data_IF_548889755373
#
_entry.id   IF_548889755373
#
_cell.length_a   1.000
_cell.length_b   1.000
_cell.length_c   1.000
_cell.angle_alpha   90.00
_cell.angle_beta   90.00
_cell.angle_gamma   90.00
#
_symmetry.space_group_name_H-M   'P 1'
#
loop_
_entity.id
_entity.type
_entity.pdbx_description
1 polymer ?
#
# COMPACT_ATOMS: atom_id res chain seq x y z
N UNK A 1 5.66 -9.32 32.24
CA UNK A 1 5.38 -10.64 31.43
C UNK A 1 4.50 -10.55 29.94
N UNK A 2 4.92 -10.38 29.34
CA UNK A 2 4.30 -10.58 27.82
C UNK A 2 3.55 -12.01 27.29
N UNK A 3 2.18 -11.84 27.43
CA UNK A 3 1.71 -13.49 27.52
C UNK A 3 2.18 -14.15 25.96
N UNK A 4 2.49 -15.30 26.20
CA UNK A 4 2.70 -16.47 25.36
C UNK A 4 2.40 -16.68 24.16
N UNK A 5 1.15 -16.12 24.08
CA UNK A 5 -0.04 -16.20 23.12
C UNK A 5 0.70 -14.78 22.10
N UNK A 6 1.29 -13.71 22.39
CA UNK A 6 1.58 -12.51 21.83
C UNK A 6 2.62 -13.04 20.95
N UNK A 7 3.78 -14.15 21.89
CA UNK A 7 5.14 -14.59 20.97
C UNK A 7 4.43 -15.31 19.73
N UNK A 8 3.76 -16.55 20.12
CA UNK A 8 3.37 -17.42 18.84
C UNK A 8 2.43 -16.34 17.65
N UNK A 9 1.82 -15.39 17.93
CA UNK A 9 1.44 -14.32 16.58
C UNK A 9 2.44 -14.15 16.31
N UNK A 10 3.37 -13.40 16.91
CA UNK A 10 4.79 -12.54 16.16
C UNK A 10 5.60 -13.52 15.77
N UNK A 11 5.71 -14.60 16.29
CA UNK A 11 6.49 -15.96 15.67
C UNK A 11 5.53 -16.12 13.98
N UNK A 12 4.57 -16.73 13.85
CA UNK A 12 3.10 -16.65 13.04
C UNK A 12 3.16 -15.84 12.28
N UNK A 13 3.71 -14.21 12.66
CA UNK A 13 3.78 -13.39 11.19
C UNK A 13 4.95 -13.23 10.89
N UNK A 14 5.98 -13.56 11.45
CA UNK A 14 7.88 -13.49 10.97
C UNK A 14 7.65 -14.31 9.77
N UNK A 15 8.55 -13.60 8.82
CA UNK A 15 8.19 -13.92 7.22
C UNK A 15 7.49 -13.53 6.66
N UNK A 16 6.17 -12.31 7.32
CA UNK A 16 5.40 -12.01 6.50
C UNK A 16 5.81 -10.60 6.08
N UNK A 17 6.31 -10.17 5.23
CA UNK A 17 6.78 -8.36 5.11
C UNK A 17 5.55 -7.36 4.73
N UNK A 18 4.32 -8.07 5.00
CA UNK A 18 3.41 -6.67 3.59
C UNK A 18 2.20 -6.03 4.36
N UNK A 19 2.71 -6.39 5.65
CA UNK A 19 2.16 -5.34 6.57
C UNK A 19 2.48 -3.53 6.42
N UNK A 20 3.62 -3.78 6.15
CA UNK A 20 4.73 -2.58 6.73
C UNK A 20 5.03 -1.53 4.82
N UNK A 21 4.60 -2.38 4.13
CA UNK A 21 5.28 -2.18 2.85
C UNK A 21 4.41 -0.92 2.21
N UNK A 22 5.37 0.80 2.10
CA UNK A 22 4.76 1.78 1.09
C UNK A 22 4.10 1.41 0.04
N UNK A 23 3.88 0.31 -0.72
CA UNK A 23 2.93 -0.16 -2.07
C UNK A 23 1.95 -0.67 -1.39
N UNK A 24 2.03 -1.63 -0.70
CA UNK A 24 0.64 -1.77 -0.19
C UNK A 24 -0.53 -1.00 0.86
N UNK A 25 0.49 0.40 1.64
CA UNK A 25 -0.19 1.03 1.86
C UNK A 25 -0.97 2.42 1.02
N UNK A 26 -0.06 2.43 -0.01
CA UNK A 26 -0.89 2.87 -1.12
C UNK A 26 -2.14 2.48 -1.84
N UNK A 27 -2.17 1.11 -2.01
CA UNK A 27 -3.16 0.61 -2.79
C UNK A 27 -4.48 0.34 -1.58
N UNK A 28 -4.08 0.01 -0.81
CA UNK A 28 -5.14 0.48 0.62
C UNK A 28 -6.19 1.38 0.35
N UNK A 29 -5.12 2.59 0.65
CA UNK A 29 -5.98 4.45 0.57
C UNK A 29 -6.15 4.02 -0.40
N UNK A 30 -6.13 3.78 -1.82
CA UNK A 30 -6.36 3.74 -2.98
C UNK A 30 -8.50 3.24 -2.97
N UNK A 31 -8.00 1.89 -2.43
CA UNK A 31 -9.04 1.17 -2.36
C UNK A 31 -9.90 1.02 -1.65
N UNK A 32 -9.56 2.47 -0.53
CA UNK A 32 -10.46 3.44 0.22
C UNK A 32 -11.46 4.23 -0.33
N UNK A 33 -10.49 5.24 -1.27
CA UNK A 33 -11.29 5.83 -1.46
C UNK A 33 -12.11 5.79 -3.14
N UNK A 34 -11.66 4.61 -3.64
CA UNK A 34 -12.25 3.82 -4.36
C UNK A 34 -13.83 3.76 -4.02
N UNK A 35 -13.61 2.93 -2.71
CA UNK A 35 -15.07 2.58 -2.13
C UNK A 35 -15.99 3.78 -1.49
N UNK A 36 -15.33 5.05 -1.05
CA UNK A 36 -16.03 6.43 -0.50
C UNK A 36 -16.75 6.80 -2.08
N UNK A 37 -15.87 6.64 -3.40
CA UNK A 37 -16.46 7.09 -4.48
C UNK A 37 -17.68 6.43 -4.83
N UNK A 38 -17.51 4.82 -4.48
CA UNK A 38 -18.36 4.57 -5.04
C UNK A 38 -20.33 4.18 -4.44
N UNK A 39 -20.26 5.02 -2.89
CA UNK A 39 -21.07 5.42 -2.03
C UNK A 39 -21.75 6.84 -3.06
N UNK A 40 -20.89 7.45 -3.44
CA UNK A 40 -21.56 8.57 -3.88
C UNK A 40 -22.05 8.62 -5.47
N UNK A 41 -21.35 7.73 -6.30
CA UNK A 41 -21.59 7.45 -7.66
C UNK A 41 -22.81 6.05 -8.03
N UNK A 42 -22.70 5.62 -7.13
CA UNK A 42 -24.02 4.42 -6.85
C UNK A 42 -24.15 3.66 -7.92
N UNK A 43 -23.03 3.87 -9.47
CA UNK A 43 -22.90 2.72 -10.68
C UNK A 43 -22.55 1.24 -10.43
N UNK A 44 -23.42 0.28 -10.76
CA UNK A 44 -23.55 -1.55 -10.18
C UNK A 44 -22.04 -1.45 -10.84
N UNK A 45 -21.51 -0.96 -11.91
CA UNK A 45 -19.95 -1.09 -12.58
C UNK A 45 -18.95 -0.70 -11.77
N UNK A 46 -18.89 0.64 -10.57
CA UNK A 46 -17.97 0.51 -9.74
C UNK A 46 -17.71 0.09 -8.46
N UNK A 47 -18.85 -1.06 -8.03
CA UNK A 47 -18.88 -1.54 -7.02
C UNK A 47 -18.09 -2.67 -6.99
N UNK A 48 -17.77 -3.42 -8.33
CA UNK A 48 -17.26 -4.81 -8.39
C UNK A 48 -15.22 -4.16 -8.10
N UNK A 49 -14.90 -3.61 -8.58
CA UNK A 49 -13.85 -3.04 -9.03
C UNK A 49 -12.89 -2.69 -7.63
N UNK A 50 -13.16 -1.98 -6.22
CA UNK A 50 -12.80 -1.73 -5.35
C UNK A 50 -13.07 -2.96 -4.62
N UNK A 51 -13.97 -3.66 -4.51
CA UNK A 51 -13.93 -5.20 -4.23
C UNK A 51 -12.77 -6.06 -4.57
N UNK A 52 -12.48 -6.13 -5.84
CA UNK A 52 -11.61 -6.79 -6.41
C UNK A 52 -9.99 -6.25 -5.88
N UNK A 53 -10.05 -4.79 -6.27
CA UNK A 53 -8.57 -4.51 -5.43
C UNK A 53 -8.35 -4.71 -4.05
N UNK A 54 -9.36 -4.81 -3.17
CA UNK A 54 -9.45 -5.09 -1.68
C UNK A 54 -8.56 -6.75 -1.88
N UNK A 55 -9.62 -7.75 -2.51
CA UNK A 55 -8.85 -8.79 -2.69
C UNK A 55 -7.84 -9.30 -2.95
N UNK A 56 -7.12 -8.24 -4.02
CA UNK A 56 -5.33 -8.09 -4.20
C UNK A 56 -5.14 -7.65 -3.14
N UNK A 57 -5.38 -7.13 -2.53
CA UNK A 57 -4.07 -6.23 -0.94
C UNK A 57 -4.21 -7.36 -0.23
N UNK A 58 -5.61 -7.94 0.11
CA UNK A 58 -5.47 -9.18 0.87
C UNK A 58 -4.84 -10.63 0.44
N UNK A 59 -4.60 -10.54 -0.74
CA UNK A 59 -3.99 -11.59 -1.42
C UNK A 59 -2.28 -11.56 -1.10
N UNK A 60 -2.11 -9.99 -1.34
CA UNK A 60 -0.87 -9.46 -1.27
C UNK A 60 -0.36 -9.63 0.37
N UNK A 61 -1.27 -9.20 1.30
CA UNK A 61 -1.06 -9.53 2.30
C UNK A 61 -0.57 -10.87 2.92
N UNK A 62 -1.15 -12.06 2.55
CA UNK A 62 -1.01 -13.56 2.53
C UNK A 62 -0.31 -14.02 1.82
N UNK A 63 0.70 -13.38 1.10
CA UNK A 63 1.77 -13.82 0.18
C UNK A 63 2.93 -14.30 0.84
N UNK A 64 3.65 -15.15 1.19
CA UNK A 64 5.00 -15.25 1.61
C UNK A 64 5.90 -15.35 0.84
N UNK A 65 6.12 -14.23 -0.36
CA UNK A 65 7.01 -14.70 -1.21
C UNK A 65 7.85 -12.96 -1.16
N UNK A 66 8.39 -12.83 0.31
CA UNK A 66 8.85 -11.46 0.61
C UNK A 66 10.03 -10.98 -0.61
N UNK A 67 11.05 -11.73 -0.71
CA UNK A 67 11.71 -11.19 -2.14
C UNK A 67 11.29 -10.52 -2.90
N UNK A 68 10.42 -11.36 -4.03
CA UNK A 68 9.48 -10.83 -5.20
C UNK A 68 9.06 -9.41 -4.82
N UNK A 69 8.09 -9.45 -3.78
CA UNK A 69 7.28 -8.41 -3.07
C UNK A 69 8.36 -6.91 -2.55
N UNK A 70 9.44 -6.94 -2.17
CA UNK A 70 10.49 -6.28 -1.94
C UNK A 70 11.07 -5.65 -3.41
N UNK A 71 11.26 -6.45 -4.36
CA UNK A 71 11.41 -5.57 -5.34
C UNK A 71 10.36 -4.91 -6.14
N UNK A 72 9.38 -5.51 -6.34
CA UNK A 72 7.90 -4.66 -6.56
C UNK A 72 7.77 -3.20 -5.39
N UNK A 73 8.08 -3.22 -4.51
CA UNK A 73 8.36 -1.66 -3.53
C UNK A 73 9.39 -1.11 -3.64
N UNK A 74 10.62 -1.85 -4.09
CA UNK A 74 12.24 -1.15 -4.67
C UNK A 74 11.65 -0.12 -6.02
N UNK A 75 10.53 -0.76 -7.04
CA UNK A 75 10.34 -0.14 -8.32
C UNK A 75 8.90 0.79 -7.94
N UNK A 76 8.55 0.56 -7.08
CA UNK A 76 7.38 1.67 -6.78
C UNK A 76 8.17 2.87 -5.95
N UNK A 77 8.60 2.73 -4.98
CA UNK A 77 9.55 3.57 -4.51
C UNK A 77 10.61 4.62 -5.21
N UNK A 78 11.40 3.64 -6.16
CA UNK A 78 11.71 4.49 -7.47
C UNK A 78 11.11 5.30 -8.06
N UNK A 79 9.97 5.24 -8.63
CA UNK A 79 9.06 5.98 -8.90
C UNK A 79 8.17 6.89 -8.23
N UNK A 80 7.81 6.71 -7.10
CA UNK A 80 7.42 7.70 -6.00
C UNK A 80 8.84 8.58 -5.77
N UNK A 81 9.70 8.66 -5.92
CA UNK A 81 10.91 9.53 -5.34
C UNK A 81 11.35 10.33 -7.15
N UNK A 82 10.92 9.64 -8.01
CA UNK A 82 11.05 10.79 -9.21
C UNK A 82 9.96 11.82 -8.67
N UNK A 83 8.71 11.46 -8.93
CA UNK A 83 7.68 11.70 -8.81
C UNK A 83 7.93 12.76 -7.21
N UNK A 84 8.26 12.86 -6.02
CA UNK A 84 9.20 13.62 -5.40
C UNK A 84 10.01 14.82 -5.10
N UNK A 85 10.84 14.45 -6.33
CA UNK A 85 12.24 15.28 -6.84
C UNK A 85 11.61 16.27 -7.50
N UNK A 86 10.47 15.77 -8.57
CA UNK A 86 9.89 16.99 -9.24
C UNK A 86 9.33 18.00 -8.90
N UNK A 87 8.28 17.38 -7.64
CA UNK A 87 7.90 18.35 -6.98
C UNK A 87 9.13 19.67 -6.00
N UNK A 88 9.73 18.94 -5.71
CA UNK A 88 10.68 19.89 -4.71
C UNK A 88 11.79 20.45 -5.80
N UNK A 89 11.97 20.17 -6.89
CA UNK A 89 12.28 21.26 -7.97
C UNK A 89 11.80 22.21 -7.90
N UNK A 90 10.45 22.00 -8.25
CA UNK A 90 9.50 22.97 -8.55
C UNK A 90 9.66 24.20 -7.23
N UNK A 91 9.93 23.48 -5.88
CA UNK A 91 9.64 24.43 -4.43
C UNK A 91 10.51 25.29 -4.03
N UNK A 92 12.43 24.87 -4.63
CA UNK A 92 13.08 25.72 -4.67
C UNK A 92 13.48 26.42 -6.16
N UNK A 93 12.50 26.26 -6.87
CA UNK A 93 12.51 27.68 -7.49
C UNK A 93 11.62 28.65 -7.31
N UNK A 94 10.66 28.38 -6.64
CA UNK A 94 9.59 29.20 -6.09
C UNK A 94 10.43 29.94 -4.77
N UNK A 95 11.16 29.25 -4.31
CA UNK A 95 12.46 30.08 -2.87
C UNK A 95 13.20 30.24 -3.79
N UNK A 96 12.94 31.48 -4.51
CA UNK A 96 14.31 32.71 -4.73
C UNK A 96 14.13 33.78 -3.78
N UNK A 97 15.07 34.05 -3.11
CA UNK A 97 14.86 35.09 -2.10
C UNK A 97 14.52 36.34 -1.84
#
# INVERSE_FOLDING_TARGET
MRSNWQNKLIQFMRGRYGFLDPLNKMLLIVTAVLFILDIFVALPLLGFLPLLLLVIVYYRFFSKRIYVRSNENRKYLRWQNKIKKFFQIKKRSFSIP
#
